data_IF_005961146218
#
_entry.id   IF_005961146218
#
_cell.length_a   1.000
_cell.length_b   1.000
_cell.length_c   1.000
_cell.angle_alpha   90.00
_cell.angle_beta   90.00
_cell.angle_gamma   90.00
#
_symmetry.space_group_name_H-M   'P 1'
#
loop_
_entity.id
_entity.type
_entity.pdbx_description
1 polymer ?
#
# COMPACT_ATOMS: atom_id res chain seq x y z
N UNK A 1 -59.09 40.60 58.05
CA UNK A 1 -57.71 39.40 58.06
C UNK A 1 -55.99 40.73 58.04
N UNK A 2 -55.57 41.08 58.69
CA UNK A 2 -54.68 41.36 58.72
C UNK A 2 -53.36 40.46 58.44
N UNK A 3 -53.04 41.02 56.92
CA UNK A 3 -51.35 40.61 56.39
C UNK A 3 -50.54 40.85 57.54
N UNK A 4 -49.33 40.34 58.26
CA UNK A 4 -48.60 40.52 59.09
C UNK A 4 -47.23 40.17 57.79
N UNK A 5 -47.39 41.15 57.03
CA UNK A 5 -45.49 40.88 56.01
C UNK A 5 -44.75 40.75 56.99
N UNK A 6 -43.99 39.91 57.76
CA UNK A 6 -42.90 39.86 58.29
C UNK A 6 -41.50 40.07 57.68
N UNK A 7 -41.08 41.37 57.67
CA UNK A 7 -39.79 42.09 57.66
C UNK A 7 -38.85 41.20 58.11
N UNK A 8 -38.39 40.07 57.92
CA UNK A 8 -37.35 39.66 58.03
C UNK A 8 -36.36 40.12 57.26
N UNK A 9 -35.56 40.96 57.38
CA UNK A 9 -34.45 42.06 56.53
C UNK A 9 -33.15 40.67 56.48
N UNK A 10 -33.18 40.06 55.59
CA UNK A 10 -31.80 39.29 55.20
C UNK A 10 -30.66 39.57 55.61
N UNK A 11 -30.28 39.36 56.78
CA UNK A 11 -28.72 39.82 56.79
C UNK A 11 -27.87 40.00 55.81
N UNK A 12 -26.91 41.16 55.31
CA UNK A 12 -26.23 41.60 54.30
C UNK A 12 -25.14 40.14 54.69
N UNK A 13 -25.10 40.13 55.76
CA UNK A 13 -24.07 38.76 55.58
C UNK A 13 -23.74 37.66 54.89
N UNK A 14 -25.67 37.22 55.14
CA UNK A 14 -25.99 35.74 54.57
C UNK A 14 -25.81 35.98 53.20
N UNK A 15 -26.29 36.57 52.82
CA UNK A 15 -26.57 37.58 50.69
C UNK A 15 -24.83 37.19 50.61
N UNK A 16 -23.74 37.98 51.73
CA UNK A 16 -22.39 38.09 51.22
C UNK A 16 -21.60 36.26 51.36
N UNK A 17 -22.40 35.33 52.41
CA UNK A 17 -21.63 34.07 52.40
C UNK A 17 -21.93 33.14 51.12
N UNK A 18 -23.50 33.68 50.97
CA UNK A 18 -24.03 33.17 49.73
C UNK A 18 -23.37 32.96 48.54
N UNK A 19 -22.96 34.36 47.85
CA UNK A 19 -21.98 35.09 46.76
C UNK A 19 -20.83 34.50 46.62
N UNK A 20 -19.51 34.10 47.88
CA UNK A 20 -18.98 33.64 48.14
C UNK A 20 -18.97 32.10 47.90
N UNK A 21 -19.69 31.46 48.43
CA UNK A 21 -19.82 29.96 48.27
C UNK A 21 -19.79 29.48 46.29
N UNK A 22 -20.80 30.79 46.04
CA UNK A 22 -21.50 30.38 44.43
C UNK A 22 -20.08 30.85 43.62
N UNK A 23 -19.92 31.95 44.07
CA UNK A 23 -17.95 32.06 43.54
C UNK A 23 -16.83 31.43 43.43
N UNK A 24 -17.09 30.41 44.62
CA UNK A 24 -16.25 29.30 44.73
C UNK A 24 -16.49 28.26 43.71
N UNK A 25 -18.02 27.74 44.08
CA UNK A 25 -18.44 26.99 43.16
C UNK A 25 -17.65 26.36 41.91
N UNK A 26 -18.53 28.34 41.31
CA UNK A 26 -18.15 28.40 39.68
C UNK A 26 -16.82 28.54 39.40
N UNK A 27 -15.92 28.64 40.04
CA UNK A 27 -14.21 28.29 40.02
C UNK A 27 -13.76 26.62 40.00
N UNK A 28 -14.58 25.89 40.63
CA UNK A 28 -14.56 24.56 40.56
C UNK A 28 -15.07 23.80 39.47
N UNK A 29 -16.18 24.62 39.45
CA UNK A 29 -16.93 24.06 37.76
C UNK A 29 -16.08 24.47 36.78
N UNK A 30 -15.50 25.64 36.33
CA UNK A 30 -14.90 25.88 35.60
C UNK A 30 -13.58 25.41 34.91
N UNK A 31 -12.90 24.71 36.04
CA UNK A 31 -11.62 23.67 36.08
C UNK A 31 -12.37 22.63 35.77
N UNK A 32 -13.45 21.76 36.23
CA UNK A 32 -13.94 20.45 35.78
C UNK A 32 -14.36 20.83 34.27
N UNK A 33 -14.99 21.50 34.04
CA UNK A 33 -15.23 22.26 32.58
C UNK A 33 -13.38 22.24 31.52
N UNK A 34 -13.12 22.90 31.96
CA UNK A 34 -11.20 22.83 31.18
C UNK A 34 -11.03 21.26 31.12
N UNK A 35 -10.96 20.67 32.17
CA UNK A 35 -10.46 19.40 31.95
C UNK A 35 -11.18 18.35 31.31
N UNK A 36 -12.36 18.51 30.84
CA UNK A 36 -13.22 17.63 30.14
C UNK A 36 -13.16 18.20 28.93
N UNK A 37 -13.40 19.34 28.52
CA UNK A 37 -12.49 19.70 27.26
C UNK A 37 -11.72 19.50 26.46
N UNK A 38 -10.31 19.82 27.28
CA UNK A 38 -8.93 19.05 27.35
C UNK A 38 -9.36 17.55 26.85
N UNK A 39 -9.79 17.04 27.46
CA UNK A 39 -9.75 15.28 27.62
C UNK A 39 -10.75 14.98 26.17
N UNK A 40 -12.10 15.87 25.84
CA UNK A 40 -12.58 15.41 24.60
C UNK A 40 -11.29 15.69 23.14
N UNK A 41 -10.80 17.28 23.69
CA UNK A 41 -9.80 17.99 22.83
C UNK A 41 -8.75 16.67 22.17
N UNK A 42 -8.50 15.98 22.87
CA UNK A 42 -7.50 15.00 23.05
C UNK A 42 -7.97 13.89 22.16
N UNK A 43 -9.00 13.05 22.93
CA UNK A 43 -9.59 12.16 21.93
C UNK A 43 -9.74 12.10 20.78
N UNK A 44 -10.24 13.19 20.57
CA UNK A 44 -10.16 13.70 19.00
C UNK A 44 -9.61 13.78 18.32
N UNK A 45 -8.14 14.17 18.73
CA UNK A 45 -6.67 14.24 17.81
C UNK A 45 -6.11 13.49 17.58
N UNK A 46 -6.70 11.69 18.58
CA UNK A 46 -6.04 10.85 18.78
C UNK A 46 -6.66 9.80 17.61
N UNK A 47 -8.33 10.22 17.77
CA UNK A 47 -8.98 9.72 16.14
C UNK A 47 -8.19 10.22 14.97
N UNK A 48 -8.22 11.43 15.25
CA UNK A 48 -7.26 11.91 13.30
C UNK A 48 -6.34 11.25 13.38
N UNK A 49 -5.24 10.89 14.20
CA UNK A 49 -4.20 10.61 14.17
C UNK A 49 -4.41 8.84 13.57
N UNK A 50 -5.24 7.94 13.98
CA UNK A 50 -5.45 6.77 13.65
C UNK A 50 -5.90 6.70 12.29
N UNK A 51 -6.90 7.64 11.68
CA UNK A 51 -7.71 8.11 10.58
C UNK A 51 -6.48 8.78 9.54
N UNK A 52 -5.86 9.51 9.97
CA UNK A 52 -4.83 10.38 8.89
C UNK A 52 -3.81 8.61 8.66
N UNK A 53 -3.06 7.98 9.85
CA UNK A 53 -2.17 6.80 9.59
C UNK A 53 -3.07 5.62 8.70
N UNK A 54 -4.18 5.81 8.40
CA UNK A 54 -5.11 4.63 7.94
C UNK A 54 -5.18 5.18 6.76
N UNK A 55 -5.89 6.47 6.08
CA UNK A 55 -5.39 6.68 4.92
C UNK A 55 -4.15 6.85 4.10
N UNK A 56 -2.91 7.13 4.90
CA UNK A 56 -1.74 7.25 4.02
C UNK A 56 -1.31 5.61 3.88
N UNK A 57 -1.85 4.43 5.13
CA UNK A 57 -1.52 3.55 4.41
C UNK A 57 -2.33 2.89 3.71
N UNK A 58 -3.85 3.32 3.13
CA UNK A 58 -4.10 3.01 1.75
C UNK A 58 -3.98 3.46 0.74
N UNK A 59 -3.13 4.53 0.86
CA UNK A 59 -2.65 4.97 -0.38
C UNK A 59 -1.52 4.18 -0.57
N UNK A 60 -0.58 3.58 0.27
CA UNK A 60 0.84 3.23 0.08
C UNK A 60 0.34 2.07 -0.23
N UNK A 61 -1.24 1.23 0.24
CA UNK A 61 -1.24 0.14 -0.49
C UNK A 61 -1.51 -0.24 -1.74
N UNK A 62 -1.99 0.43 -2.29
CA UNK A 62 -2.44 0.74 -3.71
C UNK A 62 -1.08 1.19 -4.78
N UNK A 63 -0.90 -0.23 -5.53
CA UNK A 63 0.61 0.36 -6.14
C UNK A 63 0.14 1.54 -7.01
N UNK A 64 -0.25 1.64 -7.34
CA UNK A 64 -0.33 2.52 -8.60
C UNK A 64 -0.26 3.94 -7.32
N UNK A 65 -0.47 4.26 -6.44
CA UNK A 65 -0.78 5.74 -5.60
C UNK A 65 0.71 5.63 -4.66
N UNK A 66 1.05 4.06 -4.44
CA UNK A 66 2.36 4.47 -4.15
C UNK A 66 3.30 4.84 -4.58
N UNK A 67 3.24 4.15 -5.89
CA UNK A 67 4.33 4.45 -7.28
C UNK A 67 4.33 6.04 -7.76
N UNK A 68 3.36 6.74 -7.74
CA UNK A 68 2.97 7.36 -8.38
C UNK A 68 3.65 8.74 -6.81
N UNK A 69 3.45 8.37 -5.77
CA UNK A 69 3.50 9.27 -4.79
C UNK A 69 5.53 9.63 -4.98
N UNK A 70 6.09 8.82 -5.01
CA UNK A 70 7.84 8.46 -4.83
C UNK A 70 8.64 8.50 -6.41
N UNK A 71 7.59 7.44 -7.77
CA UNK A 71 8.33 7.56 -8.93
C UNK A 71 7.93 8.78 -9.81
N UNK A 72 6.85 9.35 -9.66
CA UNK A 72 6.38 10.72 -10.36
C UNK A 72 5.90 10.31 -11.44
N UNK A 73 4.78 11.19 -12.74
CA UNK A 73 4.42 10.53 -13.69
C UNK A 73 5.31 9.80 -14.91
N UNK A 74 4.53 9.17 -15.63
CA UNK A 74 5.08 8.35 -16.52
C UNK A 74 4.47 6.74 -16.55
N UNK A 75 4.66 5.47 -17.42
CA UNK A 75 4.74 4.83 -17.24
C UNK A 75 5.35 3.77 -16.27
N UNK A 76 4.89 2.72 -16.11
CA UNK A 76 5.62 1.66 -15.04
C UNK A 76 7.12 1.37 -15.31
N UNK A 77 7.85 1.32 -14.35
CA UNK A 77 9.36 1.22 -15.08
C UNK A 77 9.84 2.29 -15.63
N UNK A 78 9.19 3.49 -16.28
CA UNK A 78 9.49 4.68 -16.66
C UNK A 78 8.51 6.23 -16.86
N UNK A 79 9.14 6.37 -15.58
CA UNK A 79 9.23 7.56 -15.09
C UNK A 79 9.21 8.95 -15.81
N UNK A 80 8.53 9.87 -16.21
CA UNK A 80 8.84 10.73 -17.07
C UNK A 80 9.60 11.79 -16.79
N UNK A 81 9.50 12.14 -15.23
CA UNK A 81 10.49 12.93 -14.60
C UNK A 81 10.21 12.17 -13.23
N UNK A 82 11.16 11.05 -13.10
CA UNK A 82 12.07 10.51 -11.57
C UNK A 82 12.60 11.64 -10.40
N UNK A 83 11.90 10.79 -9.42
CA UNK A 83 12.97 11.25 -8.58
C UNK A 83 14.28 10.35 -8.32
N UNK A 84 15.30 11.58 -8.26
CA UNK A 84 16.60 10.61 -8.51
C UNK A 84 17.01 11.14 -7.38
N UNK A 85 18.05 10.63 -6.46
CA UNK A 85 19.05 10.27 -5.39
C UNK A 85 19.63 9.68 -5.21
N UNK A 86 20.99 10.12 -4.57
CA UNK A 86 22.13 9.34 -3.94
C UNK A 86 21.94 9.24 -3.10
N UNK A 87 21.92 7.91 -2.47
CA UNK A 87 22.12 7.00 -1.34
C UNK A 87 22.75 7.69 0.05
N UNK A 88 23.57 8.03 -0.34
CA UNK A 88 25.02 8.60 0.60
C UNK A 88 24.56 10.52 0.80
N UNK A 89 23.73 10.84 -0.01
CA UNK A 89 22.81 12.02 0.34
C UNK A 89 21.13 12.41 1.14
N UNK A 90 21.04 10.97 1.13
CA UNK A 90 19.60 10.69 2.16
C UNK A 90 19.89 10.19 2.98
N UNK A 91 20.65 9.51 3.37
CA UNK A 91 21.52 8.27 4.90
C UNK A 91 21.49 9.22 6.05
N UNK A 92 22.77 10.47 5.70
CA UNK A 92 23.12 10.96 6.80
C UNK A 92 22.30 11.89 7.22
N UNK A 93 22.20 11.41 8.94
CA UNK A 93 21.54 12.21 9.75
C UNK A 93 20.06 11.99 9.70
N UNK A 94 19.21 10.82 8.98
CA UNK A 94 18.35 10.54 8.64
C UNK A 94 17.39 11.99 8.19
N UNK A 95 18.03 12.70 7.34
CA UNK A 95 17.97 13.71 6.29
C UNK A 95 16.39 12.76 5.24
N UNK A 96 16.70 11.86 5.16
CA UNK A 96 15.66 11.55 3.76
C UNK A 96 15.01 11.94 2.83
N UNK A 97 14.41 11.34 2.06
CA UNK A 97 14.11 12.01 0.36
C UNK A 97 12.54 12.58 0.99
N UNK A 98 12.94 14.23 1.00
CA UNK A 98 11.44 15.13 0.92
C UNK A 98 10.27 14.19 -0.10
N UNK A 99 9.16 13.87 0.46
CA UNK A 99 7.96 13.29 -0.53
C UNK A 99 6.58 13.45 -0.08
N UNK A 100 5.70 13.67 -0.93
CA UNK A 100 4.21 13.95 -1.01
C UNK A 100 3.53 12.33 -1.82
N UNK A 101 2.55 12.58 -1.22
CA UNK A 101 1.90 11.72 -1.39
C UNK A 101 0.11 12.24 -2.55
N UNK A 102 -0.06 11.51 -3.27
CA UNK A 102 -0.57 11.81 -4.63
C UNK A 102 -1.64 10.58 -4.84
N UNK A 103 -2.94 10.95 -5.08
CA UNK A 103 -3.55 10.14 -5.78
C UNK A 103 -2.98 10.27 -7.97
N UNK A 104 -3.70 8.79 -8.33
CA UNK A 104 -3.37 8.95 -9.90
C UNK A 104 -4.48 8.95 -10.30
N UNK A 105 -4.62 9.19 -12.03
CA UNK A 105 -6.15 8.88 -12.65
C UNK A 105 -5.82 6.68 -12.42
N UNK A 106 -6.78 6.68 -13.06
CA UNK A 106 -7.22 4.95 -13.58
C UNK A 106 -5.71 4.07 -13.90
N UNK A 107 -5.54 4.61 -14.88
CA UNK A 107 -3.85 3.91 -15.07
C UNK A 107 -2.26 4.06 -14.44
N UNK A 108 -2.63 4.23 -12.73
CA UNK A 108 -1.52 4.74 -12.21
C UNK A 108 -0.44 5.91 -13.17
N UNK A 109 -0.68 6.72 -14.11
CA UNK A 109 0.54 7.32 -15.19
C UNK A 109 0.58 8.47 -14.64
N UNK A 110 -0.36 9.28 -13.83
CA UNK A 110 -0.44 10.60 -14.35
C UNK A 110 -0.89 11.25 -12.44
N UNK A 111 -0.24 11.70 -11.85
CA UNK A 111 -0.74 12.21 -10.52
C UNK A 111 -1.89 13.25 -10.77
N UNK A 112 -2.71 12.85 -9.67
CA UNK A 112 -4.23 14.27 -10.19
C UNK A 112 -4.31 14.94 -8.87
N UNK A 113 -4.28 14.48 -7.70
CA UNK A 113 -4.60 14.78 -6.81
C UNK A 113 -3.64 14.96 -5.22
N UNK A 114 -2.83 15.68 -5.14
CA UNK A 114 -2.41 16.14 -3.86
C UNK A 114 -2.65 15.34 -2.43
N UNK A 115 -2.25 14.43 -2.13
CA UNK A 115 -3.42 14.25 -0.78
C UNK A 115 -2.54 14.98 0.56
N UNK A 116 -1.17 14.64 0.67
CA UNK A 116 -0.29 14.98 1.79
C UNK A 116 0.74 15.40 1.38
N UNK A 117 1.53 16.55 2.06
CA UNK A 117 2.47 17.07 1.60
C UNK A 117 3.05 17.97 3.20
N UNK A 118 3.92 18.05 3.19
CA UNK A 118 4.63 18.82 4.31
C UNK A 118 5.11 20.49 4.18
N UNK A 119 5.30 20.57 3.04
CA UNK A 119 5.46 22.28 2.40
C UNK A 119 3.94 22.66 1.64
N UNK A 120 3.05 21.92 0.87
CA UNK A 120 2.19 22.44 0.55
C UNK A 120 1.34 22.79 2.19
N UNK A 121 0.60 24.35 2.23
CA UNK A 121 0.05 24.40 2.99
C UNK A 121 -1.41 24.52 3.17
N UNK A 122 -2.11 23.52 1.81
CA UNK A 122 -3.36 23.25 2.06
C UNK A 122 -3.71 22.04 1.89
N UNK A 123 -2.63 21.32 2.07
CA UNK A 123 -2.45 19.44 2.26
C UNK A 123 -1.63 19.36 3.72
N UNK A 124 -1.00 20.34 4.28
CA UNK A 124 -0.60 19.95 5.54
C UNK A 124 -1.07 20.02 6.70
N UNK A 125 -2.50 20.22 6.91
CA UNK A 125 -3.33 19.60 7.45
C UNK A 125 -4.21 18.54 7.11
N UNK A 126 -4.49 17.69 8.52
CA UNK A 126 -5.29 16.73 8.31
C UNK A 126 -6.48 16.96 9.51
N UNK A 127 -7.42 17.05 10.08
CA UNK A 127 -8.27 17.49 10.93
C UNK A 127 -7.79 18.43 12.04
N UNK A 128 -7.25 18.09 12.86
CA UNK A 128 -6.15 18.96 13.83
C UNK A 128 -5.10 18.97 13.89
N UNK A 129 -4.26 17.86 13.16
CA UNK A 129 -3.01 17.90 12.77
C UNK A 129 -2.54 18.47 11.88
N UNK A 130 -1.47 18.56 12.23
CA UNK A 130 -0.63 19.17 10.83
C UNK A 130 1.00 18.37 10.69
N UNK A 131 1.20 18.22 9.49
CA UNK A 131 2.08 17.49 8.71
C UNK A 131 3.39 18.39 8.92
N UNK A 132 4.14 18.32 9.69
CA UNK A 132 5.65 18.86 9.95
C UNK A 132 6.78 18.09 8.90
N UNK A 133 6.55 17.17 9.08
CA UNK A 133 7.72 16.50 7.74
C UNK A 133 7.36 15.27 7.35
N UNK A 134 7.37 15.29 5.95
CA UNK A 134 7.53 13.84 5.30
C UNK A 134 8.36 13.43 4.66
N UNK A 135 9.29 12.47 5.03
CA UNK A 135 10.40 11.97 4.29
C UNK A 135 10.31 10.08 4.39
N UNK A 136 10.81 9.77 2.99
CA UNK A 136 11.21 8.70 3.04
C UNK A 136 12.86 8.31 2.98
N UNK A 137 13.01 6.90 4.14
CA UNK A 137 14.66 7.03 4.74
C UNK A 137 14.98 5.66 3.90
N UNK A 138 15.82 5.44 3.79
CA UNK A 138 16.16 3.81 2.81
C UNK A 138 16.66 3.16 4.45
N UNK A 139 16.48 2.11 4.75
CA UNK A 139 17.33 1.35 6.10
C UNK A 139 18.03 0.06 6.21
N UNK A 140 18.97 0.41 4.86
CA UNK A 140 19.78 -0.61 4.45
C UNK A 140 21.24 0.03 5.41
N UNK A 141 21.03 0.28 5.85
CA UNK A 141 22.85 1.03 6.77
C UNK A 141 23.46 1.86 6.25
N UNK A 142 24.05 3.02 6.65
CA UNK A 142 24.95 4.03 6.12
C UNK A 142 26.58 3.94 5.21
N UNK A 143 26.25 4.72 4.52
CA UNK A 143 28.04 4.14 3.23
C UNK A 143 27.33 3.95 1.65
N UNK A 144 28.16 4.06 1.12
CA UNK A 144 28.35 4.05 -0.65
C UNK A 144 27.04 3.95 -1.12
N UNK A 145 26.96 4.65 -2.44
CA UNK A 145 25.50 4.71 -3.12
C UNK A 145 25.46 3.26 -3.84
N UNK A 146 24.53 3.08 -4.28
CA UNK A 146 23.79 1.62 -4.54
C UNK A 146 24.53 1.64 -5.90
N UNK A 147 25.15 0.32 -6.00
CA UNK A 147 25.81 0.10 -7.19
C UNK A 147 25.04 -0.02 -8.61
N UNK A 148 25.48 -0.19 -10.03
CA UNK A 148 24.73 0.23 -10.96
C UNK A 148 24.12 -0.99 -11.10
N UNK A 149 22.71 -1.12 -11.18
CA UNK A 149 21.70 -2.28 -11.37
C UNK A 149 20.51 -1.52 -12.31
N UNK A 150 19.78 -2.02 -13.25
CA UNK A 150 18.67 -1.72 -13.45
C UNK A 150 17.44 -1.69 -12.88
N UNK A 151 17.70 -2.82 -11.88
CA UNK A 151 16.60 -3.32 -11.25
C UNK A 151 16.72 -3.74 -10.05
N UNK A 152 17.15 -2.97 -8.72
CA UNK A 152 17.41 -3.43 -7.22
C UNK A 152 15.97 -3.09 -6.63
N UNK A 153 15.41 -3.95 -5.37
CA UNK A 153 14.65 -4.19 -5.08
C UNK A 153 15.07 -3.91 -3.37
N UNK A 154 14.50 -2.60 -2.91
CA UNK A 154 15.45 -2.40 -1.38
C UNK A 154 14.02 -1.54 -0.28
N UNK A 155 14.26 -2.04 1.15
CA UNK A 155 13.51 -1.34 2.44
C UNK A 155 13.70 0.21 2.34
N UNK A 156 12.38 0.84 2.11
CA UNK A 156 12.19 2.00 2.75
C UNK A 156 11.11 2.41 3.91
N UNK A 157 10.89 3.60 4.73
CA UNK A 157 10.50 3.83 5.70
C UNK A 157 9.70 5.12 5.53
N UNK A 158 8.59 5.27 4.90
CA UNK A 158 7.92 6.90 5.15
C UNK A 158 7.95 7.05 6.21
N UNK A 159 8.79 8.41 6.86
CA UNK A 159 8.54 8.93 8.12
C UNK A 159 7.59 10.18 8.12
N UNK A 160 6.21 10.03 8.80
CA UNK A 160 5.31 11.25 8.26
C UNK A 160 5.92 11.24 10.02
N UNK A 161 5.72 13.22 10.57
CA UNK A 161 6.38 13.68 11.69
C UNK A 161 4.57 14.73 11.56
N UNK A 162 4.24 14.19 12.63
CA UNK A 162 2.52 15.65 12.52
C UNK A 162 2.91 16.07 14.09
N UNK A 163 2.15 17.53 14.12
CA UNK A 163 2.43 18.06 15.31
C UNK A 163 0.78 18.09 15.66
N UNK A 164 0.23 18.01 16.83
CA UNK A 164 -0.94 18.11 17.61
C UNK A 164 -0.83 18.83 18.55
N UNK A 165 -1.73 19.88 18.90
CA UNK A 165 -1.86 20.45 20.44
C UNK A 165 -2.38 19.19 21.60
N UNK A 166 -1.52 19.37 22.09
CA UNK A 166 -2.03 19.27 23.42
C UNK A 166 -2.84 19.75 24.34
N UNK A 167 -2.05 20.93 24.46
CA UNK A 167 -3.09 22.45 25.05
C UNK A 167 -3.39 23.62 24.10
N UNK A 168 -3.43 24.93 24.83
CA UNK A 168 -3.66 25.98 24.16
C UNK A 168 -1.72 26.24 23.60
N UNK A 169 -0.80 26.20 24.39
CA UNK A 169 0.11 26.73 24.32
C UNK A 169 1.28 25.54 24.45
N UNK A 170 1.05 23.94 24.33
CA UNK A 170 1.54 23.29 24.42
C UNK A 170 1.33 21.97 23.07
N UNK A 171 2.03 21.80 21.79
CA UNK A 171 2.24 21.25 20.73
C UNK A 171 2.88 19.68 21.11
N UNK A 172 2.61 18.57 20.37
CA UNK A 172 3.52 17.05 21.01
C UNK A 172 3.88 16.85 19.11
N UNK A 173 4.92 16.84 18.67
CA UNK A 173 5.52 15.96 17.84
C UNK A 173 5.39 14.47 17.71
N UNK A 174 4.49 14.12 16.79
CA UNK A 174 4.08 12.60 16.77
C UNK A 174 4.98 11.68 15.32
N UNK A 175 5.85 11.25 15.11
CA UNK A 175 6.51 10.19 14.25
C UNK A 175 5.54 9.61 13.95
N UNK A 176 5.04 9.55 12.80
CA UNK A 176 4.58 8.07 12.07
C UNK A 176 5.45 7.18 10.87
N UNK A 177 5.29 6.03 10.89
CA UNK A 177 6.51 5.16 10.23
C UNK A 177 5.56 4.05 9.58
N UNK A 178 6.07 3.95 8.35
CA UNK A 178 5.33 3.00 7.11
C UNK A 178 6.56 2.34 6.71
N UNK A 179 6.60 1.41 6.64
CA UNK A 179 7.57 0.21 5.77
C UNK A 179 7.27 0.42 4.42
N UNK A 180 7.91 0.22 3.07
CA UNK A 180 7.56 -0.10 1.78
C UNK A 180 8.77 -0.57 1.55
N UNK A 181 8.20 -1.59 0.46
CA UNK A 181 9.64 -2.71 -0.56
C UNK A 181 9.22 -1.40 -1.92
N UNK A 182 10.81 -0.67 -2.12
CA UNK A 182 11.01 0.60 -2.97
C UNK A 182 11.78 -0.40 -4.49
N UNK A 183 11.32 -0.49 -5.53
CA UNK A 183 11.82 -0.70 -6.96
C UNK A 183 13.17 0.29 -7.18
N UNK A 184 14.00 0.09 -7.62
CA UNK A 184 15.16 0.83 -7.38
C UNK A 184 16.03 0.79 -8.86
N UNK A 185 16.17 1.95 -9.95
CA UNK A 185 17.37 1.25 -10.70
C UNK A 185 18.47 2.71 -10.94
N UNK A 186 19.61 2.28 -11.06
CA UNK A 186 20.23 2.97 -10.18
C UNK A 186 21.52 3.29 -11.75
N UNK A 187 21.81 4.30 -12.19
CA UNK A 187 22.95 4.23 -13.34
C UNK A 187 24.52 4.64 -12.31
N UNK A 188 25.20 4.48 -13.34
CA UNK A 188 27.02 4.07 -13.49
C UNK A 188 27.67 5.17 -12.51
N UNK A 189 26.85 6.00 -12.33
CA UNK A 189 27.14 7.61 -11.83
C UNK A 189 26.43 7.53 -10.19
N UNK A 190 25.77 6.15 -9.82
CA UNK A 190 25.06 5.96 -8.40
C UNK A 190 24.11 6.79 -8.31
N UNK A 191 23.30 7.62 -9.29
CA UNK A 191 22.32 8.46 -9.24
C UNK A 191 21.22 6.68 -8.89
N UNK A 192 20.39 7.20 -8.42
CA UNK A 192 19.17 6.11 -7.99
C UNK A 192 17.65 6.83 -8.33
N UNK A 193 16.88 6.07 -9.24
CA UNK A 193 15.62 6.53 -9.53
C UNK A 193 14.62 5.35 -8.33
N UNK A 194 13.53 6.10 -8.30
CA UNK A 194 12.45 4.76 -7.86
C UNK A 194 11.49 4.65 -9.41
N UNK A 195 11.32 3.50 -9.31
CA UNK A 195 10.74 2.95 -10.44
C UNK A 195 9.73 2.15 -10.05
N UNK A 196 9.37 1.37 -8.75
CA UNK A 196 8.30 0.71 -8.37
C UNK A 196 8.26 1.24 -6.71
N UNK A 197 6.88 1.12 -6.47
CA UNK A 197 6.55 1.31 -4.97
C UNK A 197 5.11 -0.11 -3.77
N UNK A 198 5.65 -0.45 -3.23
CA UNK A 198 4.42 -1.78 -2.97
C UNK A 198 4.86 -1.45 -1.03
N UNK A 199 3.66 -1.62 -0.73
CA UNK A 199 3.62 -2.00 1.09
C UNK A 199 3.82 -3.11 1.04
N UNK A 200 3.46 -3.91 0.44
CA UNK A 200 3.30 -5.39 0.92
C UNK A 200 5.07 -5.68 0.60
N UNK A 201 5.34 -5.89 2.19
CA UNK A 201 6.48 -6.31 2.31
C UNK A 201 6.96 -8.00 2.18
N UNK A 202 5.80 -8.87 2.24
CA UNK A 202 5.54 -10.11 1.71
C UNK A 202 5.95 -10.30 0.67
N UNK A 203 7.21 -11.32 0.54
CA UNK A 203 7.26 -11.32 -1.37
C UNK A 203 5.92 -11.84 -2.16
N UNK A 204 5.27 -10.79 -3.19
CA UNK A 204 4.02 -10.49 -3.68
C UNK A 204 3.96 -12.29 -4.74
N UNK A 205 2.84 -13.03 -4.02
CA UNK A 205 2.62 -14.24 -4.52
C UNK A 205 2.28 -14.08 -5.87
N UNK A 206 3.00 -13.90 -6.41
CA UNK A 206 2.58 -13.52 -7.88
C UNK A 206 1.82 -14.88 -8.40
N UNK A 207 0.94 -15.03 -8.95
CA UNK A 207 -0.54 -15.76 -9.08
C UNK A 207 -0.64 -15.56 -10.80
N UNK A 208 -0.69 -16.67 -11.48
CA UNK A 208 -1.26 -16.71 -12.68
C UNK A 208 -1.70 -17.92 -13.04
N UNK A 209 -3.17 -17.70 -13.99
CA UNK A 209 -4.08 -19.19 -14.79
C UNK A 209 -4.04 -19.15 -15.74
N UNK A 210 -3.88 -20.15 -16.66
CA UNK A 210 -4.70 -20.09 -17.92
C UNK A 210 -5.62 -21.59 -18.05
N UNK A 211 -6.85 -21.41 -18.46
CA UNK A 211 -7.81 -22.45 -18.65
C UNK A 211 -8.06 -22.69 -19.88
N UNK A 212 -8.49 -23.77 -20.61
CA UNK A 212 -8.68 -24.77 -21.11
C UNK A 212 -7.87 -24.26 -22.78
N UNK A 213 -6.62 -24.45 -22.28
CA UNK A 213 -5.22 -24.39 -23.16
C UNK A 213 -5.47 -25.70 -24.24
N UNK A 214 -5.79 -25.22 -25.31
CA UNK A 214 -6.12 -26.51 -26.63
C UNK A 214 -4.77 -27.10 -26.86
N UNK A 215 -4.20 -27.90 -26.37
CA UNK A 215 -3.09 -28.51 -26.77
C UNK A 215 -3.41 -28.40 -28.66
N UNK A 216 -2.35 -27.38 -29.45
CA UNK A 216 -1.84 -27.23 -30.64
C UNK A 216 -2.39 -28.61 -31.60
N UNK A 217 -3.00 -28.40 -32.51
CA UNK A 217 -3.20 -29.64 -33.47
C UNK A 217 -1.88 -30.44 -33.76
N UNK A 218 -2.55 -31.75 -34.05
CA UNK A 218 -1.73 -32.89 -34.11
C UNK A 218 -0.42 -33.11 -34.83
N UNK A 219 0.32 -32.51 -35.44
CA UNK A 219 1.48 -31.96 -35.62
C UNK A 219 2.59 -32.13 -34.82
N UNK A 220 2.24 -31.45 -33.70
CA UNK A 220 3.38 -30.81 -32.67
C UNK A 220 2.94 -31.09 -31.14
N UNK A 221 1.75 -31.61 -30.69
CA UNK A 221 1.01 -31.31 -29.32
C UNK A 221 1.86 -30.49 -28.77
N UNK A 222 2.01 -29.29 -28.20
CA UNK A 222 3.14 -28.54 -27.64
C UNK A 222 2.48 -26.92 -27.63
N UNK A 223 2.35 -26.88 -26.28
CA UNK A 223 2.34 -25.13 -25.87
C UNK A 223 2.81 -24.81 -24.90
N UNK A 224 3.15 -23.08 -25.20
CA UNK A 224 4.01 -22.51 -24.57
C UNK A 224 3.74 -21.90 -23.65
N UNK A 225 4.00 -21.85 -22.13
CA UNK A 225 3.92 -20.93 -21.06
C UNK A 225 5.03 -20.14 -21.03
N UNK A 226 4.96 -18.63 -21.40
CA UNK A 226 5.51 -17.76 -20.66
C UNK A 226 4.87 -16.92 -19.92
N UNK A 227 5.76 -17.14 -18.57
CA UNK A 227 5.11 -16.48 -17.53
C UNK A 227 5.79 -15.06 -16.94
N UNK A 228 6.95 -14.71 -17.92
CA UNK A 228 7.19 -12.95 -18.26
C UNK A 228 6.26 -12.74 -18.58
N UNK A 229 5.37 -13.09 -20.24
CA UNK A 229 3.83 -12.14 -20.36
C UNK A 229 3.48 -11.90 -18.91
N UNK A 230 3.38 -12.76 -17.83
CA UNK A 230 2.09 -12.54 -16.70
C UNK A 230 2.63 -11.86 -15.77
N UNK A 231 3.95 -11.17 -16.20
CA UNK A 231 4.47 -10.22 -15.00
C UNK A 231 5.56 -11.26 -13.77
N UNK A 232 5.81 -12.33 -14.17
CA UNK A 232 6.55 -12.97 -13.05
C UNK A 232 8.53 -12.88 -13.12
N UNK A 233 8.91 -12.58 -12.26
CA UNK A 233 10.12 -11.73 -12.11
C UNK A 233 11.05 -12.90 -12.50
N UNK A 234 12.31 -12.37 -13.69
CA UNK A 234 13.47 -13.75 -14.29
C UNK A 234 14.23 -13.91 -12.85
N UNK A 235 14.57 -12.88 -12.27
CA UNK A 235 15.36 -12.45 -10.84
C UNK A 235 14.86 -13.08 -9.63
N UNK A 236 13.76 -13.76 -9.62
CA UNK A 236 12.67 -14.24 -8.64
C UNK A 236 13.45 -15.61 -7.93
N UNK A 237 12.37 -15.80 -7.41
CA UNK A 237 12.57 -17.77 -7.04
C UNK A 237 11.76 -18.53 -8.08
N UNK A 238 11.91 -19.61 -8.51
CA UNK A 238 11.43 -20.62 -9.43
C UNK A 238 9.92 -20.55 -9.05
N UNK A 239 8.85 -20.11 -10.66
CA UNK A 239 7.74 -20.45 -10.12
C UNK A 239 7.26 -21.62 -9.50
N UNK A 240 6.84 -22.37 -8.74
CA UNK A 240 5.74 -23.32 -8.60
C UNK A 240 4.91 -23.42 -9.67
N UNK A 241 4.31 -24.16 -10.44
CA UNK A 241 3.37 -24.31 -11.28
C UNK A 241 2.16 -26.35 -11.07
N UNK A 242 1.63 -25.59 -10.61
CA UNK A 242 0.29 -26.56 -10.71
C UNK A 242 -0.61 -26.52 -12.39
N UNK A 243 -1.03 -28.12 -12.67
CA UNK A 243 -1.71 -28.29 -13.74
C UNK A 243 -2.67 -29.10 -13.64
N UNK A 244 -4.00 -28.87 -14.16
CA UNK A 244 -5.16 -29.73 -13.97
C UNK A 244 -5.04 -30.41 -15.55
N UNK A 245 -5.22 -31.63 -15.84
CA UNK A 245 -5.56 -32.27 -16.93
C UNK A 245 -7.31 -32.16 -17.36
N UNK A 246 -7.87 -32.15 -18.13
CA UNK A 246 -9.04 -31.74 -18.77
C UNK A 246 -9.68 -32.42 -20.13
N UNK A 247 -9.91 -33.46 -19.89
CA UNK A 247 -10.57 -34.90 -20.72
C UNK A 247 -11.62 -33.91 -22.00
N UNK A 248 -11.06 -33.19 -22.76
CA UNK A 248 -12.60 -33.07 -23.27
C UNK A 248 -12.47 -34.22 -24.99
N UNK A 249 -13.47 -34.43 -24.75
CA UNK A 249 -14.00 -35.44 -26.17
C UNK A 249 -14.81 -34.32 -26.41
N UNK A 250 -14.59 -33.77 -27.54
CA UNK A 250 -14.87 -33.02 -28.80
C UNK A 250 -14.93 -33.11 -30.79
N UNK A 251 -15.95 -33.91 -30.75
CA UNK A 251 -16.54 -34.72 -31.77
C UNK A 251 -16.93 -35.65 -30.90
N UNK A 252 -18.58 -35.66 -30.91
CA UNK A 252 -19.79 -36.54 -31.09
C UNK A 252 -19.87 -37.39 -32.08
N UNK A 253 -18.98 -38.42 -32.86
CA UNK A 253 -19.36 -39.70 -32.86
C UNK A 253 -19.59 -40.64 -31.61
N UNK A 254 -21.21 -40.55 -31.56
CA UNK A 254 -21.05 -41.73 -30.22
C UNK A 254 -20.70 -43.18 -30.47
N UNK A 255 -19.73 -42.99 -29.78
CA UNK A 255 -19.16 -44.42 -28.85
C UNK A 255 -17.75 -44.24 -28.64
N UNK A 256 -16.87 -42.92 -29.09
CA UNK A 256 -15.50 -42.88 -29.13
C UNK A 256 -15.38 -42.50 -27.71
N UNK A 257 -15.07 -43.44 -27.31
CA UNK A 257 -14.21 -43.09 -25.57
C UNK A 257 -12.83 -42.70 -25.77
N UNK A 258 -12.15 -41.81 -25.13
CA UNK A 258 -11.36 -41.49 -24.62
C UNK A 258 -10.51 -42.80 -23.53
N UNK A 259 -8.97 -43.50 -24.10
CA UNK A 259 -8.54 -44.37 -23.82
C UNK A 259 -7.75 -43.89 -22.54
N UNK A 260 -6.63 -42.58 -22.54
CA UNK A 260 -6.28 -42.14 -22.07
C UNK A 260 -5.45 -40.83 -22.83
N UNK A 261 -5.60 -39.72 -21.30
CA UNK A 261 -4.91 -38.74 -21.56
C UNK A 261 -3.92 -38.39 -20.45
N UNK A 262 -2.66 -37.63 -20.75
CA UNK A 262 -1.38 -37.42 -20.13
C UNK A 262 -0.53 -36.39 -20.74
N UNK A 263 -0.67 -35.04 -19.94
CA UNK A 263 0.23 -33.85 -19.99
C UNK A 263 1.41 -33.52 -19.75
N UNK A 264 2.79 -34.01 -20.02
CA UNK A 264 4.07 -33.57 -19.51
C UNK A 264 4.13 -32.21 -19.73
N UNK A 265 5.24 -31.88 -18.69
CA UNK A 265 5.69 -30.18 -18.50
C UNK A 265 7.11 -30.40 -18.57
N UNK A 266 7.96 -29.25 -19.71
CA UNK A 266 9.48 -29.35 -19.83
C UNK A 266 9.22 -28.37 -19.45
N UNK A 267 10.45 -27.82 -18.49
CA UNK A 267 10.72 -26.44 -17.86
C UNK A 267 12.18 -26.13 -19.22
N UNK A 268 11.56 -25.27 -19.80
CA UNK A 268 12.42 -24.70 -20.78
C UNK A 268 13.20 -23.44 -20.46
N UNK A 269 13.07 -22.96 -19.57
CA UNK A 269 13.61 -21.77 -19.29
C UNK A 269 13.04 -21.59 -17.49
N UNK A 270 13.71 -20.67 -17.23
CA UNK A 270 13.17 -20.12 -15.73
C UNK A 270 11.74 -19.90 -15.32
N UNK A 271 11.10 -18.83 -16.44
CA UNK A 271 9.76 -18.29 -17.00
C UNK A 271 8.78 -18.69 -17.86
N UNK A 272 9.89 -19.77 -18.95
CA UNK A 272 9.16 -20.46 -20.32
C UNK A 272 9.00 -21.78 -19.60
N UNK A 273 7.95 -22.70 -19.98
CA UNK A 273 7.55 -24.03 -19.61
C UNK A 273 6.74 -24.06 -21.42
N UNK A 274 7.31 -25.52 -21.42
CA UNK A 274 6.68 -26.32 -22.64
C UNK A 274 5.65 -27.46 -22.49
N UNK A 275 4.19 -27.30 -22.22
CA UNK A 275 3.29 -28.39 -21.94
C UNK A 275 2.88 -29.28 -23.17
N UNK A 276 3.48 -30.78 -23.00
CA UNK A 276 3.03 -31.70 -24.45
C UNK A 276 2.02 -32.45 -23.84
N UNK A 277 0.50 -32.36 -24.30
CA UNK A 277 -0.39 -32.96 -24.00
C UNK A 277 -0.67 -34.36 -25.30
N UNK A 278 -0.63 -35.54 -24.96
CA UNK A 278 -1.33 -36.16 -25.86
C UNK A 278 -2.33 -37.15 -25.46
N UNK A 279 -2.95 -37.58 -26.13
CA UNK A 279 -4.34 -38.19 -26.15
C UNK A 279 -4.47 -39.29 -27.02
N UNK A 280 -5.68 -40.64 -26.64
CA UNK A 280 -5.58 -41.55 -27.36
C UNK A 280 -6.98 -42.11 -27.21
N UNK A 281 -7.98 -41.98 -28.57
CA UNK A 281 -9.08 -42.70 -28.66
C UNK A 281 -9.31 -44.02 -28.89
N UNK A 282 -9.89 -44.65 -28.86
CA UNK A 282 -9.84 -46.11 -29.17
C UNK A 282 -10.97 -45.99 -30.68
N UNK A 283 -11.03 -44.96 -31.38
CA UNK A 283 -11.76 -44.45 -32.81
C UNK A 283 -10.23 -44.04 -33.43
N UNK A 284 -10.45 -44.77 -34.55
CA UNK A 284 -9.18 -44.79 -35.94
C UNK A 284 -9.30 -43.43 -37.07
N UNK A 285 -10.79 -42.21 -36.42
CA UNK A 285 -10.89 -41.69 -37.63
C UNK A 285 -11.20 -40.12 -36.55
N UNK A 286 -10.53 -40.03 -35.12
CA UNK A 286 -11.32 -38.81 -34.53
C UNK A 286 -9.89 -38.01 -34.43
N UNK A 287 -9.74 -36.85 -34.59
CA UNK A 287 -9.11 -36.05 -33.98
C UNK A 287 -9.54 -35.65 -32.50
N UNK A 288 -8.51 -36.09 -31.94
CA UNK A 288 -8.31 -35.80 -30.76
C UNK A 288 -7.39 -34.68 -29.98
N UNK A 289 -8.34 -34.08 -29.35
CA UNK A 289 -7.88 -32.89 -28.49
C UNK A 289 -7.65 -33.22 -27.18
N UNK A 290 -6.56 -32.88 -26.83
CA UNK A 290 -6.49 -32.67 -25.01
C UNK A 290 -6.42 -31.08 -24.94
N UNK A 291 -7.07 -30.48 -23.67
CA UNK A 291 -6.99 -29.13 -23.00
C UNK A 291 -6.18 -29.41 -21.46
N UNK A 292 -5.58 -28.30 -21.18
CA UNK A 292 -5.04 -28.49 -19.61
C UNK A 292 -5.95 -26.75 -19.13
N UNK A 293 -5.61 -26.76 -17.71
CA UNK A 293 -5.73 -25.56 -16.99
C UNK A 293 -4.40 -25.95 -16.40
N UNK A 294 -3.72 -24.66 -15.95
CA UNK A 294 -2.56 -24.31 -15.36
C UNK A 294 -2.62 -23.37 -14.17
N UNK A 295 -1.79 -23.23 -13.11
CA UNK A 295 -1.84 -22.39 -11.97
C UNK A 295 -0.19 -22.38 -11.88
N UNK A 296 0.48 -20.95 -12.03
CA UNK A 296 2.16 -20.26 -11.65
C UNK A 296 1.49 -19.91 -10.53
N UNK A 297 3.07 -19.60 -9.62
CA UNK A 297 3.37 -19.16 -7.76
C UNK A 297 4.52 -18.54 -8.11
N UNK A 298 4.75 -17.29 -7.87
CA UNK A 298 6.28 -17.26 -7.60
C UNK A 298 5.68 -16.33 -6.23
N UNK A 299 6.66 -16.54 -5.27
CA UNK A 299 6.83 -16.28 -4.14
C UNK A 299 8.42 -15.45 -4.60
#
# INVERSE_FOLDING_TARGET
>A
MKIKLQESGFSIVEVLVTIGLLGAAALGVMQLMKNIGQGQNFAKSSADEIELRTEIRLLLDEERFCRLSFAGNGPFGSPATPVTFQKTNIDENHEGLDVELWLGNAQGTARTNKKFSATDTSKNTYGKLRITSMKLIMNNGTGTNYPENPFLVDFGELRVTVEKSVSETQKRSVPMKFPIMMGLSTDSSGNTTIISCSRDTTPQLRAASGQNVVGPDSASNQAVVDLALYGFNPAGKDPHIIVSEHDYNYGDAEGNTMDASYCGFTKISKLVFQVTCWASTNSSSGSVQSSFDWMAIQN
#
